data_IF_731301776120
#
_entry.id   IF_731301776120
#
_cell.length_a   1.000
_cell.length_b   1.000
_cell.length_c   1.000
_cell.angle_alpha   90.00
_cell.angle_beta   90.00
_cell.angle_gamma   90.00
#
_symmetry.space_group_name_H-M   'P 1'
#
loop_
_entity.id
_entity.type
_entity.pdbx_description
1 polymer ?
#
# COMPACT_ATOMS: atom_id res chain seq x y z
N UNK A 1 -26.10 24.42 16.74
CA UNK A 1 -26.30 22.87 16.12
C UNK A 1 -24.71 22.66 16.33
N UNK A 2 -24.94 21.20 16.79
CA UNK A 2 -24.26 20.60 17.18
C UNK A 2 -24.05 19.43 15.89
N UNK A 3 -22.95 19.98 14.77
CA UNK A 3 -22.42 19.31 13.47
C UNK A 3 -21.69 17.98 14.19
N UNK A 4 -22.44 17.30 13.39
CA UNK A 4 -21.99 15.86 13.91
C UNK A 4 -20.88 15.58 12.64
N UNK A 5 -19.70 15.51 12.83
CA UNK A 5 -18.85 15.43 11.17
C UNK A 5 -18.09 13.86 11.88
N UNK A 6 -18.21 12.53 10.83
CA UNK A 6 -17.59 11.90 10.88
C UNK A 6 -16.96 11.34 9.58
N UNK A 7 -15.40 11.29 9.89
CA UNK A 7 -14.23 10.92 8.72
C UNK A 7 -14.54 9.44 8.50
N UNK A 8 -15.55 8.72 7.12
CA UNK A 8 -15.87 7.85 7.07
C UNK A 8 -14.90 7.80 5.48
N UNK A 9 -14.85 6.39 4.88
CA UNK A 9 -14.09 5.90 3.54
C UNK A 9 -15.34 6.78 2.54
N UNK A 10 -16.89 6.50 3.04
CA UNK A 10 -17.84 7.89 1.94
C UNK A 10 -17.54 8.86 2.15
N UNK A 11 -17.27 9.63 3.24
CA UNK A 11 -16.86 10.74 2.71
C UNK A 11 -15.40 11.40 2.31
N UNK A 12 -14.35 11.01 2.85
CA UNK A 12 -13.37 10.81 1.37
C UNK A 12 -13.79 10.56 -0.22
N UNK A 13 -14.43 9.63 -0.27
CA UNK A 13 -14.90 9.66 -1.64
C UNK A 13 -15.58 10.16 -2.63
N UNK A 14 -16.76 11.10 -1.41
CA UNK A 14 -17.08 12.29 -1.91
C UNK A 14 -16.30 12.90 -1.95
N UNK A 15 -15.30 13.64 -0.98
CA UNK A 15 -14.23 14.76 -1.30
C UNK A 15 -13.70 14.23 -2.55
N UNK A 16 -12.92 13.00 -2.83
CA UNK A 16 -12.50 12.60 -4.06
C UNK A 16 -12.78 13.58 -5.41
N UNK A 17 -14.51 12.96 -5.10
CA UNK A 17 -15.72 13.27 -6.23
C UNK A 17 -15.80 14.81 -6.95
N UNK A 18 -15.92 15.44 -5.75
CA UNK A 18 -15.83 16.97 -5.48
C UNK A 18 -14.33 17.89 -6.01
N UNK A 19 -13.29 17.18 -5.49
CA UNK A 19 -12.47 17.57 -6.26
C UNK A 19 -11.92 17.01 -7.73
N UNK A 20 -12.08 16.09 -7.74
CA UNK A 20 -11.04 15.48 -8.75
C UNK A 20 -9.60 14.72 -8.76
N UNK A 21 -9.04 15.16 -7.41
CA UNK A 21 -8.23 14.81 -6.72
C UNK A 21 -7.67 13.54 -6.06
N UNK A 22 -7.20 12.50 -5.64
CA UNK A 22 -7.01 11.83 -5.02
C UNK A 22 -6.71 12.21 -3.62
N UNK A 23 -7.18 11.95 -2.54
CA UNK A 23 -7.34 12.17 -1.09
C UNK A 23 -5.61 12.15 -0.53
N UNK A 24 -5.33 11.50 -1.09
CA UNK A 24 -3.39 11.23 -0.49
C UNK A 24 -2.72 12.43 -1.09
N UNK A 25 -3.21 13.57 -1.98
CA UNK A 25 -2.55 14.20 -2.26
C UNK A 25 -3.10 15.79 -1.76
N UNK A 26 -3.97 15.70 -0.23
CA UNK A 26 -4.83 16.74 0.23
C UNK A 26 -3.72 17.37 1.38
N UNK A 27 -4.00 18.82 0.42
CA UNK A 27 -3.19 19.42 1.88
C UNK A 27 -4.05 19.92 2.89
N UNK A 28 -3.93 19.62 4.31
CA UNK A 28 -4.31 19.45 5.31
C UNK A 28 -4.47 21.54 5.80
N UNK A 29 -2.70 21.84 4.89
CA UNK A 29 -3.08 23.44 5.49
C UNK A 29 -3.67 24.39 4.72
N UNK A 30 -4.72 23.98 3.57
CA UNK A 30 -5.36 24.37 3.00
C UNK A 30 -6.46 24.73 3.26
N UNK A 31 -6.97 25.66 3.69
CA UNK A 31 -8.43 26.08 4.42
C UNK A 31 -9.68 25.40 3.43
N UNK A 32 -9.62 25.72 2.16
CA UNK A 32 -10.53 24.97 0.84
C UNK A 32 -10.87 23.83 1.36
N UNK A 33 -9.26 23.24 0.76
CA UNK A 33 -9.72 21.75 1.19
C UNK A 33 -10.39 21.18 2.52
N UNK A 34 -9.51 21.71 3.40
CA UNK A 34 -10.21 21.48 5.02
C UNK A 34 -11.85 21.63 4.82
N UNK A 35 -12.16 22.86 4.61
CA UNK A 35 -14.01 23.12 4.31
C UNK A 35 -14.86 22.30 3.63
N UNK A 36 -14.45 21.85 2.33
CA UNK A 36 -14.48 21.18 1.75
C UNK A 36 -15.15 19.01 2.18
N UNK A 37 -13.70 18.98 2.87
CA UNK A 37 -14.03 17.97 3.63
C UNK A 37 -14.89 17.58 4.94
N UNK A 38 -14.32 18.79 5.72
CA UNK A 38 -15.72 19.33 6.78
C UNK A 38 -17.30 18.90 5.99
N UNK A 39 -17.38 19.75 4.43
CA UNK A 39 -18.58 19.71 4.16
C UNK A 39 -18.87 17.60 3.92
N UNK A 40 -18.16 17.33 3.21
CA UNK A 40 -18.21 15.73 3.26
C UNK A 40 -18.55 14.91 4.09
N UNK A 41 -18.20 14.62 5.48
CA UNK A 41 -18.37 15.04 6.65
C UNK A 41 -19.60 14.54 7.25
N UNK A 42 -19.85 15.99 7.17
CA UNK A 42 -21.37 16.15 7.86
C UNK A 42 -22.30 15.87 6.74
N UNK A 43 -22.42 16.09 5.52
CA UNK A 43 -23.09 14.99 4.72
C UNK A 43 -23.64 14.03 4.70
N UNK A 44 -22.37 13.03 4.90
CA UNK A 44 -22.32 11.64 5.11
C UNK A 44 -22.99 11.53 6.48
N UNK A 45 -22.80 12.41 7.50
CA UNK A 45 -24.20 12.44 8.68
C UNK A 45 -25.69 12.73 8.72
N UNK A 46 -25.71 13.74 7.88
CA UNK A 46 -26.94 14.60 8.13
C UNK A 46 -28.11 13.06 7.25
N UNK A 47 -29.17 14.04 8.20
CA UNK A 47 -30.34 13.33 7.54
C UNK A 47 -30.98 13.84 6.48
N UNK A 48 -31.06 14.67 6.10
CA UNK A 48 -31.19 15.42 4.56
C UNK A 48 -29.96 15.99 3.94
N UNK A 49 -29.82 15.46 2.55
CA UNK A 49 -28.77 16.39 1.80
C UNK A 49 -28.76 17.90 1.89
N UNK A 50 -28.08 18.25 2.40
CA UNK A 50 -27.93 19.82 1.10
C UNK A 50 -26.79 19.88 0.25
N UNK A 51 -26.51 21.16 -0.58
CA UNK A 51 -25.45 21.60 -1.41
C UNK A 51 -24.68 22.49 -0.21
N UNK A 52 -23.07 22.16 -1.34
CA UNK A 52 -21.77 23.35 -0.75
C UNK A 52 -22.34 24.41 -0.46
N UNK A 53 -22.69 25.48 -1.36
CA UNK A 53 -23.58 26.35 -1.30
C UNK A 53 -24.18 26.94 0.08
N UNK A 54 -25.83 26.05 0.42
CA UNK A 54 -25.89 26.50 1.26
C UNK A 54 -24.85 25.87 2.88
N UNK A 55 -23.73 25.41 3.08
CA UNK A 55 -23.04 24.68 3.98
C UNK A 55 -22.33 26.11 4.08
N UNK A 56 -21.93 26.66 3.23
CA UNK A 56 -20.87 27.90 3.40
C UNK A 56 -21.46 28.81 3.47
N UNK A 57 -22.89 29.36 3.78
CA UNK A 57 -23.98 30.55 3.81
C UNK A 57 -23.78 30.05 5.36
N UNK A 58 -24.54 28.65 5.87
CA UNK A 58 -24.50 28.25 7.61
C UNK A 58 -23.35 28.02 8.06
N UNK A 59 -21.93 28.54 7.72
CA UNK A 59 -20.71 27.97 7.92
C UNK A 59 -20.50 29.96 8.12
N UNK A 60 -20.92 31.08 8.28
CA UNK A 60 -20.64 32.42 8.23
C UNK A 60 -20.61 32.28 9.67
N UNK A 61 -20.35 32.31 11.08
CA UNK A 61 -19.71 32.15 11.94
C UNK A 61 -18.91 31.50 11.92
N UNK A 62 -17.49 32.20 11.76
CA UNK A 62 -15.40 31.67 11.76
C UNK A 62 -15.68 30.90 13.16
N UNK A 63 -15.95 31.11 14.11
CA UNK A 63 -16.39 30.50 15.69
C UNK A 63 -16.18 29.00 15.14
N UNK A 64 -17.17 28.31 15.12
CA UNK A 64 -17.92 26.89 14.84
C UNK A 64 -17.04 26.37 13.56
N UNK A 65 -16.24 27.31 12.51
CA UNK A 65 -15.90 26.05 11.53
C UNK A 65 -14.60 26.50 12.05
N UNK A 66 -14.02 27.51 12.93
CA UNK A 66 -12.09 27.02 13.21
C UNK A 66 -12.04 26.27 14.13
N UNK A 67 -13.56 26.08 14.75
CA UNK A 67 -13.60 24.55 16.28
C UNK A 67 -13.80 23.07 15.46
N UNK A 68 -14.71 23.31 14.70
CA UNK A 68 -14.60 21.87 13.35
C UNK A 68 -13.40 21.46 12.64
N UNK A 69 -12.76 22.08 12.18
CA UNK A 69 -11.05 22.52 11.44
C UNK A 69 -10.29 21.79 12.46
N UNK A 70 -10.12 22.33 13.85
CA UNK A 70 -9.02 22.02 14.79
C UNK A 70 -9.38 20.71 15.18
N UNK A 71 -10.70 20.00 15.45
CA UNK A 71 -11.83 18.84 15.68
C UNK A 71 -10.60 17.79 14.58
N UNK A 72 -11.15 18.10 13.53
CA UNK A 72 -10.46 17.53 12.16
C UNK A 72 -8.91 17.35 11.87
N UNK A 73 -8.26 18.23 12.09
CA UNK A 73 -6.72 18.31 12.74
C UNK A 73 -6.48 17.15 13.55
N UNK A 74 -7.32 17.67 14.87
CA UNK A 74 -6.60 16.59 15.64
C UNK A 74 -7.51 15.17 15.60
N UNK A 75 -8.25 15.18 15.35
CA UNK A 75 -8.09 13.79 14.57
C UNK A 75 -7.41 12.76 14.01
N UNK A 76 -6.72 14.12 12.73
CA UNK A 76 -5.87 13.83 11.84
C UNK A 76 -4.46 13.12 12.47
N UNK A 77 -4.06 14.12 13.28
CA UNK A 77 -2.78 13.62 14.28
C UNK A 77 -3.04 12.86 15.12
N UNK A 78 -3.82 12.41 15.54
CA UNK A 78 -4.19 10.89 16.44
C UNK A 78 -4.43 10.10 15.38
N UNK A 79 -5.45 9.59 14.02
CA UNK A 79 -5.03 8.80 13.28
C UNK A 79 -3.45 8.79 12.76
N UNK A 80 -2.84 9.29 12.73
CA UNK A 80 -1.13 9.35 12.14
C UNK A 80 -0.53 8.64 12.95
N UNK A 81 -0.67 7.99 14.39
CA UNK A 81 -0.27 7.44 15.48
C UNK A 81 -0.24 6.15 14.66
N UNK A 82 -1.23 5.86 14.13
CA UNK A 82 -1.75 4.34 13.88
C UNK A 82 -1.26 4.26 12.13
N UNK A 83 -0.97 5.25 11.68
CA UNK A 83 -0.47 4.77 10.25
C UNK A 83 0.84 4.43 10.53
N UNK A 84 1.15 3.17 10.21
CA UNK A 84 2.75 2.31 9.68
C UNK A 84 3.51 3.50 9.14
N UNK A 85 4.30 3.75 9.90
CA UNK A 85 5.41 4.42 8.29
C UNK A 85 5.90 3.01 7.45
N UNK A 86 5.22 2.97 7.03
CA UNK A 86 5.54 2.23 5.67
C UNK A 86 7.26 2.49 5.29
N UNK A 87 7.87 1.63 5.43
CA UNK A 87 8.98 1.71 4.60
C UNK A 87 9.17 1.93 2.80
N UNK A 88 8.83 3.17 2.27
CA UNK A 88 8.23 2.74 1.27
C UNK A 88 9.52 2.90 0.64
N UNK A 89 9.98 0.69 0.34
CA UNK A 89 11.18 0.70 -0.24
C UNK A 89 10.94 0.78 -1.45
N UNK A 90 12.23 1.86 -1.79
CA UNK A 90 12.29 3.08 -3.19
C UNK A 90 12.06 2.02 -4.24
N UNK A 91 11.49 2.02 -4.86
CA UNK A 91 11.38 2.37 -6.58
C UNK A 91 9.93 2.50 -7.22
N UNK A 92 9.83 4.18 -7.49
CA UNK A 92 8.73 4.05 -8.30
C UNK A 92 9.30 3.78 -9.79
N UNK A 93 8.49 2.87 -10.41
CA UNK A 93 8.73 2.97 -11.82
C UNK A 93 7.75 4.25 -12.34
N UNK A 94 8.17 5.30 -12.92
CA UNK A 94 7.26 6.16 -12.91
C UNK A 94 6.35 6.12 -13.89
N UNK A 95 6.04 5.01 -14.57
CA UNK A 95 4.95 4.86 -15.15
C UNK A 95 3.49 4.38 -15.20
N UNK A 96 3.43 4.06 -13.87
CA UNK A 96 2.11 3.14 -12.91
C UNK A 96 1.30 3.74 -11.95
N UNK A 97 1.88 5.00 -11.35
CA UNK A 97 0.80 5.71 -10.65
C UNK A 97 0.05 6.81 -11.06
N UNK A 98 -0.72 6.09 -11.94
CA UNK A 98 -2.01 6.93 -12.02
C UNK A 98 -3.03 7.02 -10.58
N UNK A 99 -3.27 7.96 -10.71
CA UNK A 99 -3.91 8.77 -9.07
C UNK A 99 -4.49 7.86 -8.46
N UNK A 100 -4.08 6.92 -7.37
CA UNK A 100 -4.60 5.64 -7.06
C UNK A 100 -5.85 6.49 -5.85
N UNK A 101 -7.29 6.58 -6.05
CA UNK A 101 -8.29 7.37 -4.92
C UNK A 101 -8.31 6.32 -4.11
N UNK A 102 -8.96 6.55 -3.03
CA UNK A 102 -9.56 5.79 -1.53
C UNK A 102 -10.86 5.37 -2.30
N UNK A 103 -11.75 5.75 -3.01
CA UNK A 103 -12.99 5.35 -4.00
C UNK A 103 -12.63 3.82 -4.84
N UNK A 104 -11.30 3.73 -5.63
CA UNK A 104 -10.49 2.73 -6.23
C UNK A 104 -10.47 1.98 -5.46
N UNK A 105 -9.59 1.89 -4.50
CA UNK A 105 -9.16 1.24 -2.99
C UNK A 105 -10.49 0.19 -2.14
N UNK A 106 -11.35 1.08 -1.99
CA UNK A 106 -12.64 0.42 -1.46
C UNK A 106 -13.56 -0.12 -2.58
N UNK A 107 -13.54 0.02 -3.71
CA UNK A 107 -14.33 -0.32 -4.85
C UNK A 107 -13.78 -2.10 -5.14
N UNK A 108 -12.07 -2.04 -5.09
CA UNK A 108 -12.07 -3.32 -5.49
C UNK A 108 -12.11 -3.87 -3.68
N UNK A 109 -12.10 -3.70 -2.78
CA UNK A 109 -12.29 -4.56 -1.30
C UNK A 109 -13.28 -4.92 -1.61
N UNK A 110 -14.69 -4.03 -1.93
CA UNK A 110 -15.61 -4.95 -2.12
C UNK A 110 -16.12 -5.73 -3.42
N UNK A 111 -15.51 -5.53 -4.24
CA UNK A 111 -15.93 -6.52 -5.46
C UNK A 111 -14.70 -7.44 -6.03
N UNK A 112 -13.71 -7.21 -5.76
CA UNK A 112 -12.77 -8.36 -5.94
C UNK A 112 -12.17 -8.86 -4.21
N UNK A 113 -12.71 -8.32 -3.67
CA UNK A 113 -11.98 -9.28 -2.10
C UNK A 113 -13.91 -9.99 -1.32
N UNK A 114 -14.55 -8.99 -1.98
CA UNK A 114 -15.81 -9.27 -1.69
C UNK A 114 -16.34 -8.98 -0.03
N UNK A 115 -15.60 -7.95 0.13
CA UNK A 115 -16.13 -7.35 1.36
C UNK A 115 -17.41 -6.84 1.56
N UNK A 116 -18.05 -6.40 2.55
CA UNK A 116 -19.46 -5.98 2.89
C UNK A 116 -19.15 -4.47 2.50
N UNK A 117 -20.08 -3.72 1.86
CA UNK A 117 -20.24 -2.48 1.13
C UNK A 117 -20.11 -1.32 2.09
N UNK A 118 -21.31 -1.99 3.30
CA UNK A 118 -21.92 -1.18 4.61
C UNK A 118 -20.44 -0.82 4.97
N UNK A 119 -19.84 -1.97 5.88
CA UNK A 119 -18.50 -2.09 6.72
C UNK A 119 -17.66 -0.85 5.76
N UNK A 120 -17.24 -1.09 4.54
CA UNK A 120 -16.05 -0.62 3.80
C UNK A 120 -16.37 0.97 3.80
N UNK A 121 -17.51 0.85 3.49
CA UNK A 121 -17.95 2.45 3.32
C UNK A 121 -18.38 3.43 5.06
N UNK A 122 -18.74 2.87 5.73
CA UNK A 122 -19.29 3.69 6.58
C UNK A 122 -18.43 3.32 8.10
N UNK A 123 -18.19 1.78 8.28
CA UNK A 123 -17.24 1.54 9.53
C UNK A 123 -15.97 0.94 9.23
N UNK A 124 -15.40 1.27 8.24
CA UNK A 124 -13.97 0.57 8.35
C UNK A 124 -12.98 2.38 8.25
N UNK A 125 -11.98 2.65 9.23
CA UNK A 125 -10.87 3.29 9.12
C UNK A 125 -10.20 3.22 8.23
N UNK A 126 -9.80 4.65 7.94
CA UNK A 126 -8.46 5.08 6.69
C UNK A 126 -7.37 4.22 6.83
N UNK A 127 -7.17 4.23 8.44
CA UNK A 127 -5.71 3.86 8.97
C UNK A 127 -5.84 2.81 8.49
N UNK A 128 -7.01 1.52 8.71
CA UNK A 128 -6.95 -0.02 8.27
C UNK A 128 -6.16 -0.32 6.67
N UNK A 129 -6.83 0.51 5.76
CA UNK A 129 -6.70 0.07 4.74
C UNK A 129 -5.40 -0.48 4.14
N UNK A 130 -4.25 0.03 4.66
CA UNK A 130 -2.99 -0.93 4.35
C UNK A 130 -2.93 -2.15 4.35
N UNK A 131 -3.60 -2.82 6.06
CA UNK A 131 -4.03 -3.90 6.31
C UNK A 131 -4.49 -4.65 5.27
N UNK A 132 -5.94 -4.18 5.17
CA UNK A 132 -6.82 -4.95 4.21
C UNK A 132 -5.79 -4.98 2.12
N UNK A 133 -5.49 -4.21 2.41
CA UNK A 133 -4.43 -4.29 0.93
C UNK A 133 -3.17 -5.36 1.02
N UNK A 134 -2.71 -5.39 1.85
CA UNK A 134 -1.79 -6.36 1.85
C UNK A 134 -2.22 -7.73 2.20
N UNK A 135 -3.44 -8.26 2.84
CA UNK A 135 -3.81 -9.06 3.09
C UNK A 135 -4.93 -9.89 1.43
N UNK A 136 -5.16 -8.87 1.12
CA UNK A 136 -6.40 -8.71 -0.45
C UNK A 136 -4.84 -9.13 -1.35
N UNK A 137 -3.63 -8.89 -1.44
CA UNK A 137 -2.66 -8.81 -2.38
C UNK A 137 -1.81 -10.34 -1.98
N UNK A 138 -1.69 -10.41 -0.55
CA UNK A 138 -1.03 -12.21 -0.19
C UNK A 138 -2.06 -13.05 -1.19
N UNK A 139 -3.78 -13.05 -0.81
CA UNK A 139 -4.65 -13.56 -1.30
C UNK A 139 -4.35 -13.74 -3.12
N UNK A 140 -4.14 -12.83 -3.85
CA UNK A 140 -3.79 -12.63 -5.33
C UNK A 140 -2.62 -13.71 -5.85
N UNK A 141 -1.82 -13.52 -4.30
CA UNK A 141 -0.47 -13.84 -5.47
C UNK A 141 -0.52 -15.40 -4.96
N UNK A 142 -1.47 -16.01 -3.81
CA UNK A 142 -0.98 -17.30 -3.42
C UNK A 142 -2.38 -17.79 -4.72
N UNK A 143 -3.53 -17.42 -5.18
CA UNK A 143 -4.37 -17.20 -6.51
C UNK A 143 -3.88 -17.23 -7.85
N UNK A 144 -2.92 -16.76 -8.07
CA UNK A 144 -2.06 -16.58 -8.98
C UNK A 144 -0.61 -17.12 -9.05
N UNK A 145 -0.01 -18.17 -8.21
CA UNK A 145 0.96 -19.25 -8.05
C UNK A 145 0.30 -20.42 -7.92
N UNK A 146 -0.93 -20.74 -7.59
CA UNK A 146 -2.04 -21.59 -7.72
C UNK A 146 -2.35 -22.03 -9.15
N UNK A 147 -2.36 -21.17 -9.81
CA UNK A 147 -3.15 -21.30 -10.95
C UNK A 147 -1.88 -21.63 -11.99
N UNK A 148 -0.59 -20.89 -11.96
CA UNK A 148 0.35 -21.33 -12.46
C UNK A 148 0.52 -22.66 -12.05
N UNK A 149 0.50 -23.35 -11.16
CA UNK A 149 0.87 -24.76 -10.33
C UNK A 149 -0.31 -25.70 -11.45
N UNK A 150 -1.15 -25.54 -11.17
CA UNK A 150 -2.59 -25.99 -12.20
C UNK A 150 -2.25 -26.03 -13.61
N UNK A 151 -1.49 -24.84 -13.80
CA UNK A 151 -1.67 -25.24 -15.65
C UNK A 151 -0.22 -25.88 -16.29
N UNK A 152 0.58 -25.70 -15.10
CA UNK A 152 1.60 -26.05 -15.42
C UNK A 152 1.91 -28.20 -14.97
N UNK A 153 0.66 -28.60 -14.01
CA UNK A 153 0.44 -29.53 -14.25
C UNK A 153 -0.66 -30.40 -15.52
N UNK A 154 -0.94 -28.95 -16.21
CA UNK A 154 -2.37 -29.50 -17.26
C UNK A 154 -1.26 -29.83 -18.46
N UNK A 155 0.02 -29.47 -18.47
CA UNK A 155 0.56 -28.93 -19.67
C UNK A 155 1.34 -30.02 -19.33
N UNK A 156 2.09 -30.71 -18.22
CA UNK A 156 3.33 -31.54 -18.18
C UNK A 156 2.98 -33.02 -19.24
N UNK A 157 1.64 -33.80 -19.14
CA UNK A 157 1.74 -34.41 -19.88
C UNK A 157 2.24 -34.28 -21.31
N UNK A 158 2.50 -33.17 -22.05
CA UNK A 158 2.33 -32.45 -23.16
C UNK A 158 3.93 -32.00 -23.50
N UNK A 159 4.62 -31.48 -22.84
CA UNK A 159 6.28 -31.26 -22.64
C UNK A 159 6.97 -32.33 -22.17
N UNK A 160 8.32 -32.22 -22.40
CA UNK A 160 9.61 -32.57 -22.17
C UNK A 160 9.58 -32.29 -20.69
N UNK A 161 9.81 -33.18 -19.79
CA UNK A 161 9.71 -32.55 -18.42
C UNK A 161 10.76 -32.22 -17.79
N UNK A 162 12.54 -32.90 -18.29
CA UNK A 162 13.65 -32.72 -18.66
C UNK A 162 13.71 -30.27 -18.68
N UNK A 163 13.35 -29.68 -19.41
CA UNK A 163 13.17 -28.91 -19.92
C UNK A 163 12.05 -27.92 -19.13
N UNK A 164 11.21 -28.09 -18.63
CA UNK A 164 10.01 -27.65 -17.64
C UNK A 164 10.15 -28.72 -16.06
N UNK A 165 11.23 -28.39 -15.20
CA UNK A 165 11.12 -29.50 -13.86
C UNK A 165 10.56 -28.41 -12.56
N UNK A 166 10.61 -27.12 -12.86
CA UNK A 166 9.90 -26.45 -11.89
C UNK A 166 8.58 -25.29 -12.60
N UNK A 167 8.00 -25.06 -12.20
CA UNK A 167 6.23 -24.12 -12.08
C UNK A 167 6.77 -22.43 -12.62
N UNK A 168 7.65 -22.28 -11.50
CA UNK A 168 8.16 -20.70 -11.82
C UNK A 168 8.99 -20.96 -13.40
N UNK A 169 9.82 -21.89 -13.87
CA UNK A 169 10.13 -21.88 -15.37
C UNK A 169 8.83 -21.53 -16.51
N UNK A 170 7.52 -21.78 -15.97
CA UNK A 170 7.21 -21.36 -17.05
C UNK A 170 6.21 -19.81 -17.08
N UNK A 171 6.03 -19.01 -16.17
CA UNK A 171 6.15 -17.95 -15.82
C UNK A 171 6.73 -17.78 -14.05
N UNK A 172 7.43 -16.36 -14.52
CA UNK A 172 8.44 -15.57 -13.89
C UNK A 172 7.42 -14.55 -12.94
N UNK A 173 6.61 -14.49 -11.69
CA UNK A 173 6.27 -13.45 -10.97
C UNK A 173 7.28 -11.98 -11.16
N UNK A 174 6.40 -11.06 -10.89
CA UNK A 174 7.23 -9.66 -11.10
C UNK A 174 7.55 -9.88 -9.21
N UNK A 175 7.16 -10.43 -8.65
CA UNK A 175 7.90 -9.82 -6.97
C UNK A 175 8.16 -11.43 -6.81
N UNK A 176 8.58 -12.27 -7.78
CA UNK A 176 9.87 -13.42 -7.49
C UNK A 176 10.79 -12.76 -8.07
N UNK A 177 10.53 -12.21 -9.42
CA UNK A 177 12.25 -11.28 -9.97
C UNK A 177 12.76 -10.66 -8.99
N UNK A 178 11.56 -9.53 -8.48
CA UNK A 178 12.29 -8.51 -7.33
C UNK A 178 12.89 -9.13 -6.06
N UNK A 179 12.66 -10.30 -5.59
CA UNK A 179 12.82 -10.99 -4.25
C UNK A 179 14.05 -11.52 -5.01
N UNK A 180 14.45 -12.51 -6.47
CA UNK A 180 15.88 -12.65 -7.09
C UNK A 180 16.67 -11.63 -6.92
N UNK A 181 16.08 -10.62 -7.52
CA UNK A 181 17.29 -9.52 -7.66
C UNK A 181 17.55 -9.07 -6.31
N UNK A 182 17.19 -8.65 -5.18
CA UNK A 182 17.08 -8.65 -3.95
C UNK A 182 18.48 -9.69 -3.22
N UNK A 183 18.20 -10.85 -3.12
CA UNK A 183 18.83 -11.79 -3.17
C UNK A 183 20.52 -11.76 -4.03
N UNK A 184 20.29 -11.55 -4.90
CA UNK A 184 21.50 -11.81 -5.92
C UNK A 184 22.97 -10.43 -5.06
N UNK A 185 21.56 -9.24 -4.87
CA UNK A 185 22.39 -8.45 -4.03
C UNK A 185 23.13 -8.29 -3.11
N UNK A 186 22.29 -9.10 -2.09
CA UNK A 186 22.68 -9.48 -0.97
C UNK A 186 24.15 -10.62 -1.24
N UNK A 187 23.84 -11.18 -1.75
CA UNK A 187 24.94 -12.13 -1.82
C UNK A 187 26.07 -11.58 -2.57
N UNK A 188 26.16 -10.29 -3.57
CA UNK A 188 27.16 -9.78 -4.22
C UNK A 188 27.82 -8.89 -3.00
N UNK A 189 26.87 -8.52 -2.14
CA UNK A 189 27.75 -7.44 -0.93
C UNK A 189 28.12 -8.92 -0.23
N UNK A 190 28.01 -9.85 0.36
CA UNK A 190 28.22 -10.69 1.35
C UNK A 190 29.87 -11.30 0.42
N UNK A 191 29.67 -12.21 -0.60
CA UNK A 191 30.52 -12.02 -1.50
C UNK A 191 31.84 -11.17 -1.50
N UNK A 192 31.51 -9.62 -1.75
CA UNK A 192 32.87 -8.61 -1.67
C UNK A 192 32.97 -8.66 -0.13
N UNK A 193 32.32 -8.76 0.54
CA UNK A 193 33.08 -8.81 1.87
C UNK A 193 33.59 -9.68 2.33
N UNK A 194 33.41 -11.35 1.69
CA UNK A 194 34.38 -12.15 1.97
C UNK A 194 35.60 -12.34 1.39
N UNK A 195 35.45 -11.99 0.32
CA UNK A 195 36.86 -11.46 -0.65
C UNK A 195 37.36 -10.72 -0.19
N UNK A 196 37.04 -9.62 -0.05
CA UNK A 196 38.03 -8.65 1.10
C UNK A 196 38.34 -9.23 2.30
N UNK A 197 37.90 -9.92 3.44
CA UNK A 197 38.43 -10.74 4.19
C UNK A 197 39.34 -11.86 3.99
N UNK A 198 39.73 -12.34 2.65
CA UNK A 198 40.22 -13.00 1.92
C UNK A 198 41.41 -12.54 1.40
N UNK A 199 41.22 -11.58 0.68
CA UNK A 199 42.66 -10.48 0.51
C UNK A 199 43.57 -9.90 1.34
N UNK A 200 42.80 -9.79 2.94
CA UNK A 200 43.06 -9.32 3.76
C UNK A 200 44.34 -10.39 4.66
N UNK A 201 43.78 -11.70 4.45
CA UNK A 201 44.48 -12.74 4.90
C UNK A 201 44.09 -13.21 5.93
N UNK A 202 42.69 -12.93 6.44
CA UNK A 202 41.58 -13.14 7.54
C UNK A 202 41.56 -14.69 7.19
N UNK A 203 40.87 -15.25 6.49
CA UNK A 203 40.50 -16.42 6.03
C UNK A 203 41.85 -17.67 5.68
N UNK A 204 42.84 -17.02 5.52
CA UNK A 204 44.13 -18.19 5.17
C UNK A 204 44.77 -18.32 6.50
N UNK A 205 44.77 -19.57 7.53
CA UNK A 205 45.70 -19.71 8.19
C UNK A 205 47.23 -20.29 7.35
N UNK A 206 48.06 -19.73 7.48
CA UNK A 206 49.01 -19.54 7.11
C UNK A 206 50.01 -20.75 7.62
N UNK A 207 49.90 -20.78 8.90
CA UNK A 207 50.13 -21.87 9.44
C UNK A 207 49.63 -23.19 9.72
N UNK A 208 48.62 -23.61 8.55
CA UNK A 208 47.82 -25.13 8.47
C UNK A 208 48.16 -25.67 7.01
N UNK A 209 48.79 -24.87 6.36
CA UNK A 209 49.85 -24.65 5.02
C UNK A 209 50.75 -25.68 5.53
N UNK A 210 50.87 -27.07 5.73
CA UNK A 210 52.14 -28.13 5.35
C UNK A 210 52.69 -27.95 4.31
N UNK A 211 53.93 -27.00 3.69
CA UNK A 211 54.48 -26.98 2.70
C UNK A 211 55.26 -28.59 3.03
N UNK A 212 55.23 -29.68 2.22
CA UNK A 212 56.39 -30.96 2.45
C UNK A 212 57.14 -30.05 1.49
N UNK A 213 58.26 -29.60 1.87
CA UNK A 213 59.42 -29.81 1.20
C UNK A 213 59.96 -31.01 0.62
N UNK A 214 59.78 -31.27 -1.24
CA UNK A 214 60.54 -32.50 -1.46
C UNK A 214 61.65 -32.31 -1.20
N UNK A 215 62.85 -33.52 -0.48
CA UNK A 215 64.11 -33.97 -0.50
C UNK A 215 64.27 -34.04 -1.90
#
# INVERSE_FOLDING_TARGET
MDIKSRLDIEAIVRWEQMTGRSFLHMDFSDENDMRRLLYCATVACAAEPFTFDVFEQTLQSEKIVAAEVRSLTAYSAFAAQFSRKQKIAGKSDACATQNVTIGSIAAKLIVSAGMDAHFVMHEMLVEDLPMYIEALNDKLRHEEESRRLWTFYAILPHVDGKKLKNPQKLHIFPWEAEEAARKAREELVRSEQEFRRFMNGELIDLNAVQWRKKS
#
